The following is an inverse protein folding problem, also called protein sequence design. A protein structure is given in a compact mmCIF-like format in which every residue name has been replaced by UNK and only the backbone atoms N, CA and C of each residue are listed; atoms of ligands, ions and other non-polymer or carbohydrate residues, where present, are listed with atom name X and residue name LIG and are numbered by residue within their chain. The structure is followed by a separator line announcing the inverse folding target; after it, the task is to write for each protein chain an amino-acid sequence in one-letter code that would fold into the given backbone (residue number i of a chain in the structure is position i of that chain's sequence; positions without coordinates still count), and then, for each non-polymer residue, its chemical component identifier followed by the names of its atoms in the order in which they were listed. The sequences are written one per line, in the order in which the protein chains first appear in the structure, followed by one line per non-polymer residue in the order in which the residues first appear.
data_IF_117619714932
#
_entry.id   IF_117619714932
#
_cell.length_a   1.000
_cell.length_b   1.000
_cell.length_c   1.000
_cell.angle_alpha   90.00
_cell.angle_beta   90.00
_cell.angle_gamma   90.00
#
_symmetry.space_group_name_H-M   'P 1'
#
loop_
_entity.id
_entity.type
_entity.pdbx_description
1 polymer ?
#
# COMPACT_ATOMS: atom_id res chain seq x y z
N UNK A 1 -3.05 -13.69 14.85
CA UNK A 1 -3.32 -13.68 13.32
C UNK A 1 -4.18 -12.61 12.73
N UNK A 2 -4.06 -11.72 12.10
CA UNK A 2 -5.43 -10.72 11.38
C UNK A 2 -5.55 -11.38 9.96
N UNK A 3 -6.75 -11.02 10.19
CA UNK A 3 -6.82 -11.06 7.96
C UNK A 3 -8.18 -10.22 8.08
N UNK A 4 -8.01 -9.89 6.69
CA UNK A 4 -8.97 -8.78 6.15
C UNK A 4 -10.24 -9.87 6.16
N UNK A 5 -11.69 -9.24 6.26
CA UNK A 5 -12.67 -9.59 5.00
C UNK A 5 -13.03 -8.46 3.55
N UNK A 6 -12.56 -9.25 3.09
CA UNK A 6 -12.50 -8.60 1.38
C UNK A 6 -13.90 -8.03 1.17
N UNK A 7 -15.18 -8.55 1.09
CA UNK A 7 -16.31 -8.10 0.99
C UNK A 7 -16.50 -6.63 1.81
N UNK A 8 -15.53 -6.26 2.85
CA UNK A 8 -16.15 -5.19 3.36
C UNK A 8 -14.79 -4.60 3.31
N UNK A 9 -13.72 -4.42 2.59
CA UNK A 9 -12.67 -3.35 2.47
C UNK A 9 -12.89 -2.94 1.28
N UNK A 10 -13.07 -1.79 1.43
CA UNK A 10 -12.89 -0.04 0.23
C UNK A 10 -11.47 0.25 -0.08
N UNK A 11 -10.74 -0.63 0.18
CA UNK A 11 -9.30 0.20 -0.31
C UNK A 11 -8.64 1.24 0.24
N UNK A 12 -8.90 1.80 0.86
CA UNK A 12 -8.56 3.12 1.96
C UNK A 12 -7.55 2.87 2.33
N UNK A 13 -6.50 2.12 2.13
CA UNK A 13 -4.51 1.82 2.26
C UNK A 13 -4.81 2.18 3.96
N UNK A 14 -5.30 2.59 4.93
CA UNK A 14 -5.24 2.66 6.25
C UNK A 14 -4.47 1.71 7.30
N UNK A 15 -4.84 0.42 7.32
CA UNK A 15 -4.25 -0.26 7.68
C UNK A 15 -2.85 -0.79 6.98
N UNK A 16 -3.02 -0.95 5.67
CA UNK A 16 -1.59 -1.18 5.28
C UNK A 16 -0.62 0.13 5.54
N UNK A 17 -0.46 0.97 5.42
CA UNK A 17 0.21 2.41 5.53
C UNK A 17 0.73 2.64 7.16
N UNK A 18 -0.16 1.88 8.20
CA UNK A 18 -0.28 1.79 9.40
C UNK A 18 0.57 0.51 10.03
N UNK A 19 0.84 -0.58 9.06
CA UNK A 19 0.96 -1.73 9.55
C UNK A 19 2.79 -1.69 10.00
N UNK A 20 3.08 -1.66 11.06
CA UNK A 20 4.72 -1.54 11.11
C UNK A 20 5.66 -2.90 10.91
N UNK A 21 4.55 -4.02 10.50
CA UNK A 21 5.72 -5.38 10.35
C UNK A 21 5.57 -5.58 9.14
N UNK A 22 4.67 -4.61 7.85
CA UNK A 22 4.59 -4.73 6.08
C UNK A 22 3.74 -5.57 6.06
N UNK A 23 3.07 -6.36 6.80
CA UNK A 23 2.54 -7.75 6.47
C UNK A 23 1.20 -8.02 5.70
N UNK A 24 1.14 -6.78 5.56
CA UNK A 24 -0.44 -7.08 4.49
C UNK A 24 -0.28 -6.05 3.51
N UNK A 25 -0.81 -6.06 1.99
CA UNK A 25 -0.56 -5.33 1.40
C UNK A 25 -2.02 -5.20 0.38
N UNK A 26 -1.56 -3.84 0.13
CA UNK A 26 -2.95 -3.39 -1.28
C UNK A 26 -2.73 -3.65 -2.39
N UNK A 27 -4.13 -3.91 -3.08
CA UNK A 27 -3.97 -4.21 -4.30
C UNK A 27 -4.31 -2.73 -5.08
N UNK A 28 -3.22 -3.19 -6.46
CA UNK A 28 -3.15 -2.16 -7.31
C UNK A 28 -2.42 -0.50 -6.97
N UNK A 29 -2.00 -0.70 -5.51
CA UNK A 29 -1.29 0.30 -4.72
C UNK A 29 -0.42 -0.82 -4.03
N UNK A 30 0.30 -1.44 -4.00
CA UNK A 30 1.55 -1.84 -3.64
C UNK A 30 2.72 -0.97 -3.35
N UNK A 31 3.51 -0.96 -1.90
CA UNK A 31 4.44 0.01 -1.51
C UNK A 31 5.72 0.13 -3.02
N UNK A 32 5.85 -0.70 -3.51
CA UNK A 32 6.80 -1.08 -4.99
C UNK A 32 6.47 0.31 -6.28
N UNK A 33 5.32 0.20 -6.42
CA UNK A 33 4.29 1.07 -7.21
C UNK A 33 4.20 2.46 -6.85
N UNK A 34 3.60 2.96 -5.83
CA UNK A 34 4.04 3.96 -4.86
C UNK A 34 5.25 4.69 -4.81
N UNK A 35 6.36 3.99 -4.66
CA UNK A 35 7.63 3.99 -4.51
C UNK A 35 8.43 4.52 -6.01
N UNK A 36 8.13 3.91 -6.70
CA UNK A 36 8.31 3.70 -8.56
C UNK A 36 7.77 5.36 -8.77
N UNK A 37 6.39 5.64 -8.41
CA UNK A 37 5.94 6.83 -8.70
C UNK A 37 6.38 7.97 -8.04
N UNK A 38 6.87 7.60 -6.51
CA UNK A 38 7.62 9.30 -6.36
C UNK A 38 9.12 9.07 -6.76
N UNK A 39 9.30 8.03 -6.84
CA UNK A 39 10.59 8.51 -7.58
C UNK A 39 10.90 8.81 -8.97
N UNK A 40 9.93 8.05 -10.10
CA UNK A 40 9.81 9.45 -11.15
C UNK A 40 9.47 10.53 -11.34
N UNK A 41 8.65 11.32 -9.93
CA UNK A 41 8.57 12.52 -10.03
C UNK A 41 9.84 13.22 -9.72
N UNK A 42 10.80 12.43 -8.61
CA UNK A 42 11.92 12.83 -8.18
C UNK A 42 13.09 13.40 -9.07
N UNK A 43 13.04 11.82 -9.96
CA UNK A 43 13.77 11.90 -11.12
C UNK A 43 13.57 12.53 -12.24
N UNK A 44 13.00 13.62 -12.16
CA UNK A 44 12.98 14.92 -13.06
C UNK A 44 14.00 15.81 -12.81
N UNK A 45 15.62 15.71 -13.33
CA UNK A 45 16.78 16.85 -13.20
C UNK A 45 17.04 16.86 -14.95
#
# INVERSE_FOLDING_TARGET
RAYINEALCKGCGTCVGSCPSGSIVQNLFDDEEIFSEIEGVLAYE
#
